data_IF_561603743519
#
_entry.id   IF_561603743519
#
_cell.length_a   1.000
_cell.length_b   1.000
_cell.length_c   1.000
_cell.angle_alpha   90.00
_cell.angle_beta   90.00
_cell.angle_gamma   90.00
#
_symmetry.space_group_name_H-M   'P 1'
#
loop_
_entity.id
_entity.type
_entity.pdbx_description
1 polymer ?
#
# COMPACT_ATOMS: atom_id res chain seq x y z
N UNK A 1 -26.55 30.63 20.75
CA UNK A 1 -25.09 30.29 21.97
C UNK A 1 -25.78 28.51 21.80
N UNK A 2 -25.33 27.74 21.65
CA UNK A 2 -25.47 26.35 21.45
C UNK A 2 -25.15 26.05 22.52
N UNK A 3 -26.33 25.33 23.02
CA UNK A 3 -25.95 24.60 24.61
C UNK A 3 -24.98 23.44 24.35
N UNK A 4 -24.22 23.12 25.84
CA UNK A 4 -23.54 21.95 25.72
C UNK A 4 -24.11 20.98 25.51
N UNK A 5 -25.50 20.35 25.67
CA UNK A 5 -26.45 19.44 24.93
C UNK A 5 -26.41 19.08 23.36
N UNK A 6 -26.54 20.17 22.98
CA UNK A 6 -26.56 20.30 21.49
C UNK A 6 -25.11 20.24 20.59
N UNK A 7 -24.26 20.75 21.68
CA UNK A 7 -22.84 20.24 20.99
C UNK A 7 -22.40 18.68 20.84
N UNK A 8 -22.51 18.59 22.41
CA UNK A 8 -22.39 16.61 22.81
C UNK A 8 -23.25 15.96 21.75
N UNK A 9 -24.71 16.35 21.15
CA UNK A 9 -25.43 15.70 20.82
C UNK A 9 -25.02 15.81 19.04
N UNK A 10 -24.71 16.48 18.60
CA UNK A 10 -23.69 17.22 16.84
C UNK A 10 -22.50 15.95 17.27
N UNK A 11 -21.43 16.21 17.90
CA UNK A 11 -20.35 15.17 18.06
C UNK A 11 -20.81 13.52 18.24
N UNK A 12 -22.07 13.17 18.80
CA UNK A 12 -22.46 12.04 19.09
C UNK A 12 -22.57 11.77 17.48
N UNK A 13 -23.61 12.07 16.53
CA UNK A 13 -23.56 12.19 15.08
C UNK A 13 -22.85 11.84 14.44
N UNK A 14 -21.69 12.85 14.33
CA UNK A 14 -20.90 12.75 13.27
C UNK A 14 -19.93 11.68 13.69
N UNK A 15 -19.96 11.51 15.06
CA UNK A 15 -18.82 10.34 15.23
C UNK A 15 -19.84 8.69 14.70
N UNK A 16 -21.00 8.45 15.29
CA UNK A 16 -21.80 7.84 14.67
C UNK A 16 -21.54 7.63 12.97
N UNK A 17 -21.78 8.77 12.49
CA UNK A 17 -21.94 8.78 11.00
C UNK A 17 -20.39 8.51 9.89
N UNK A 18 -19.48 9.25 10.97
CA UNK A 18 -17.96 8.33 10.54
C UNK A 18 -18.27 6.96 10.79
N UNK A 19 -17.95 6.27 12.13
CA UNK A 19 -17.89 4.94 11.81
C UNK A 19 -19.06 4.45 11.19
N UNK A 20 -20.29 4.21 10.76
CA UNK A 20 -20.95 4.29 9.79
C UNK A 20 -20.48 4.36 7.89
N UNK A 21 -19.93 5.18 7.82
CA UNK A 21 -19.31 5.73 6.77
C UNK A 21 -18.22 4.64 6.54
N UNK A 22 -17.26 4.58 7.10
CA UNK A 22 -15.96 4.17 7.43
C UNK A 22 -16.13 2.66 7.33
N UNK A 23 -17.24 1.64 8.08
CA UNK A 23 -17.46 0.10 8.24
C UNK A 23 -18.21 0.03 6.32
N UNK A 24 -18.96 1.10 5.87
CA UNK A 24 -19.70 0.42 5.02
C UNK A 24 -18.66 0.77 3.80
N UNK A 25 -17.66 1.60 3.52
CA UNK A 25 -16.64 1.70 2.79
C UNK A 25 -15.65 0.43 2.83
N UNK A 26 -15.28 0.12 4.17
CA UNK A 26 -14.67 -1.09 3.75
C UNK A 26 -15.30 -2.72 3.15
N UNK A 27 -16.69 -2.46 3.42
CA UNK A 27 -17.55 -3.68 2.98
C UNK A 27 -17.80 -3.22 1.67
N UNK A 28 -18.06 -2.14 1.24
CA UNK A 28 -18.17 -2.18 -0.18
C UNK A 28 -16.62 -2.36 -1.17
N UNK A 29 -15.71 -2.16 -0.96
CA UNK A 29 -14.32 -2.58 -1.12
C UNK A 29 -14.01 -3.86 -0.93
N UNK A 30 -14.68 -4.78 0.02
CA UNK A 30 -13.92 -5.91 0.25
C UNK A 30 -14.48 -6.41 -1.51
N UNK A 31 -15.61 -6.51 -1.96
CA UNK A 31 -15.76 -6.59 -3.63
C UNK A 31 -16.13 -5.88 -4.67
N UNK A 32 -15.76 -4.21 -4.95
CA UNK A 32 -15.42 -3.39 -5.51
C UNK A 32 -14.31 -3.08 -5.63
N UNK A 33 -14.11 -2.93 -7.18
CA UNK A 33 -12.16 -2.48 -7.22
C UNK A 33 -12.05 -0.76 -6.93
N UNK A 34 -11.22 -0.66 -6.66
CA UNK A 34 -10.72 0.51 -5.88
C UNK A 34 -9.80 1.40 -7.03
N UNK A 35 -10.31 1.71 -7.91
CA UNK A 35 -10.23 2.72 -9.39
C UNK A 35 -9.35 3.75 -9.13
N UNK A 36 -9.83 4.93 -7.90
CA UNK A 36 -9.54 6.15 -7.07
C UNK A 36 -9.21 6.33 -5.76
N UNK A 37 -7.95 6.82 -5.18
CA UNK A 37 -7.35 6.71 -4.31
C UNK A 37 -7.28 8.30 -3.75
N UNK A 38 -7.22 8.54 -2.19
CA UNK A 38 -6.98 10.27 -2.28
C UNK A 38 -5.55 10.00 -2.84
N UNK A 39 -4.75 9.73 -2.67
CA UNK A 39 -3.26 9.89 -2.57
C UNK A 39 -3.54 10.16 -4.77
N UNK A 40 -3.96 9.63 -5.29
CA UNK A 40 -3.98 9.65 -6.45
C UNK A 40 -4.35 11.30 -7.18
N UNK A 41 -5.31 11.38 -5.78
CA UNK A 41 -6.22 13.20 -6.39
C UNK A 41 -5.03 13.77 -5.80
N UNK A 42 -4.47 13.56 -4.81
CA UNK A 42 -3.35 14.66 -4.21
C UNK A 42 -2.53 14.58 -5.38
N UNK A 43 -1.81 13.81 -5.66
CA UNK A 43 -0.86 14.01 -7.30
C UNK A 43 -1.19 14.59 -8.18
N UNK A 44 -2.45 14.57 -8.41
CA UNK A 44 -3.04 15.46 -9.54
C UNK A 44 -2.80 16.71 -9.35
N UNK A 45 -3.46 17.07 -8.23
CA UNK A 45 -3.41 18.37 -7.39
C UNK A 45 -2.11 18.87 -7.36
N UNK A 46 -0.97 18.28 -6.81
CA UNK A 46 0.77 18.24 -7.14
C UNK A 46 1.18 18.85 -8.30
N UNK A 47 0.58 18.01 -9.33
CA UNK A 47 0.85 18.26 -10.48
C UNK A 47 0.52 19.55 -11.39
N UNK A 48 -0.87 19.71 -11.28
CA UNK A 48 -1.39 21.20 -11.76
C UNK A 48 -0.84 22.36 -11.07
N UNK A 49 -0.43 22.38 -9.88
CA UNK A 49 -0.02 23.31 -8.83
C UNK A 49 1.80 23.22 -9.50
N UNK A 50 2.63 22.43 -9.74
CA UNK A 50 3.84 22.11 -10.12
C UNK A 50 3.86 22.47 -11.99
N UNK A 51 2.69 23.14 -12.52
CA UNK A 51 2.52 23.30 -13.98
C UNK A 51 2.91 21.85 -14.91
N UNK A 52 2.58 20.64 -14.12
CA UNK A 52 3.09 19.43 -14.80
C UNK A 52 1.70 18.93 -15.64
N UNK A 53 1.84 18.27 -16.54
CA UNK A 53 0.27 17.50 -17.01
C UNK A 53 -0.15 16.72 -15.59
N UNK A 54 -1.27 16.92 -14.83
CA UNK A 54 -2.20 15.74 -14.31
C UNK A 54 -2.26 14.41 -15.02
N UNK A 55 -1.93 13.39 -14.60
CA UNK A 55 -2.22 12.00 -14.96
C UNK A 55 -2.75 10.94 -14.25
N UNK A 56 -3.05 10.13 -14.25
CA UNK A 56 -3.40 8.47 -13.60
C UNK A 56 -3.37 7.53 -14.20
N UNK A 57 -2.05 6.76 -14.33
CA UNK A 57 -1.90 5.62 -14.72
C UNK A 57 -2.13 4.53 -14.32
N UNK A 58 -3.75 3.98 -14.23
CA UNK A 58 -4.25 3.20 -13.76
C UNK A 58 -4.86 1.69 -13.97
N UNK A 59 -4.59 0.85 -13.93
CA UNK A 59 -5.71 -0.25 -14.21
C UNK A 59 -6.08 -1.80 -13.51
N UNK A 60 -7.29 -1.18 -12.93
CA UNK A 60 -7.83 -2.74 -12.02
C UNK A 60 -7.27 -3.97 -12.72
N UNK A 61 -6.31 -4.56 -12.26
CA UNK A 61 -6.64 -6.58 -12.46
C UNK A 61 -6.49 -7.51 -11.20
N UNK A 62 -7.17 -8.14 -11.48
CA UNK A 62 -7.48 -8.98 -10.17
C UNK A 62 -6.34 -10.16 -10.08
N UNK A 63 -6.05 -10.43 -8.58
CA UNK A 63 -5.46 -10.87 -8.26
C UNK A 63 -4.95 -12.47 -9.12
N UNK A 64 -5.78 -13.69 -9.83
CA UNK A 64 -5.29 -14.26 -10.46
C UNK A 64 -5.11 -14.12 -11.40
N UNK A 65 -5.04 -12.80 -11.77
CA UNK A 65 -4.68 -12.21 -13.92
C UNK A 65 -3.50 -11.67 -13.44
N UNK A 66 -2.56 -11.58 -12.24
CA UNK A 66 -1.18 -11.19 -12.05
C UNK A 66 -0.39 -12.34 -11.78
N UNK A 67 0.70 -12.53 -12.45
CA UNK A 67 1.70 -12.92 -12.39
C UNK A 67 2.12 -13.06 -10.75
N UNK A 68 1.94 -14.87 -10.61
CA UNK A 68 1.96 -15.54 -9.07
C UNK A 68 3.39 -14.85 -8.08
N UNK A 69 4.48 -14.46 -9.00
CA UNK A 69 5.41 -13.84 -8.31
C UNK A 69 5.44 -12.38 -7.65
N UNK A 70 4.23 -11.53 -8.08
CA UNK A 70 4.18 -10.46 -7.79
C UNK A 70 3.69 -10.27 -6.00
N UNK A 71 2.64 -10.74 -5.45
CA UNK A 71 2.38 -10.67 -4.61
C UNK A 71 3.56 -11.57 -3.21
N UNK A 72 4.15 -12.73 -4.05
CA UNK A 72 5.92 -13.13 -3.55
C UNK A 72 6.78 -12.04 -3.05
N UNK A 73 7.01 -11.53 -4.46
CA UNK A 73 7.77 -10.06 -4.27
C UNK A 73 7.80 -9.26 -3.20
N UNK A 74 6.27 -8.90 -3.09
CA UNK A 74 5.92 -7.48 -2.26
C UNK A 74 6.14 -8.03 -0.99
N UNK A 75 5.50 -9.50 -0.44
CA UNK A 75 5.89 -10.19 0.89
C UNK A 75 7.06 -10.18 1.44
N UNK A 76 7.94 -10.56 0.54
CA UNK A 76 9.65 -10.85 0.62
C UNK A 76 9.96 -9.20 1.16
N UNK A 77 9.85 -8.44 0.53
CA UNK A 77 9.93 -7.16 0.29
C UNK A 77 9.57 -6.07 1.30
N UNK A 78 8.69 -6.16 1.49
CA UNK A 78 8.01 -4.84 2.52
C UNK A 78 7.50 -5.98 3.44
N UNK A 79 7.14 -7.40 3.81
CA UNK A 79 6.02 -7.74 4.71
C UNK A 79 5.90 -9.07 5.10
N UNK A 80 7.63 -9.59 5.41
CA UNK A 80 7.76 -10.86 5.20
C UNK A 80 6.72 -12.18 6.38
N UNK A 81 5.93 -11.57 7.35
CA UNK A 81 4.93 -11.68 8.07
C UNK A 81 3.40 -11.55 7.70
N UNK A 82 3.33 -11.36 6.29
CA UNK A 82 2.05 -10.73 5.86
C UNK A 82 0.87 -12.01 6.23
N UNK A 83 1.26 -13.10 6.17
CA UNK A 83 0.21 -14.43 6.16
C UNK A 83 0.17 -14.97 7.67
N UNK A 84 0.91 -14.38 8.77
CA UNK A 84 0.82 -14.82 9.94
C UNK A 84 0.42 -13.53 11.21
N UNK A 85 0.35 -12.58 10.80
CA UNK A 85 0.27 -11.61 11.42
C UNK A 85 -1.78 -11.43 11.18
N UNK A 86 -1.79 -10.22 12.20
CA UNK A 86 -3.30 -9.54 12.25
C UNK A 86 -3.36 -8.08 11.89
N UNK A 87 -2.67 -7.72 10.87
CA UNK A 87 -2.88 -5.74 10.71
C UNK A 87 -1.05 -5.37 11.13
N UNK A 88 -1.15 -6.12 12.14
CA UNK A 88 0.34 -5.81 12.91
C UNK A 88 1.54 -6.32 13.27
N UNK A 89 2.99 -6.21 12.97
CA UNK A 89 3.89 -6.99 13.18
C UNK A 89 4.75 -6.76 14.13
N UNK A 90 4.15 -6.98 14.95
CA UNK A 90 4.44 -6.95 16.26
C UNK A 90 5.78 -6.83 16.55
N UNK A 91 6.71 -8.05 16.44
CA UNK A 91 8.02 -8.65 16.44
C UNK A 91 9.02 -7.32 15.22
N UNK A 92 8.37 -7.37 14.35
CA UNK A 92 8.63 -6.50 13.18
C UNK A 92 9.15 -5.18 13.91
N UNK A 93 7.98 -4.55 14.56
CA UNK A 93 8.11 -3.15 15.70
C UNK A 93 9.19 -3.50 16.30
N UNK A 94 9.22 -4.34 17.46
CA UNK A 94 9.84 -4.66 18.41
C UNK A 94 11.50 -4.72 17.81
N UNK A 95 11.72 -5.18 17.02
CA UNK A 95 12.93 -5.12 15.80
C UNK A 95 13.74 -3.63 15.82
N UNK A 96 12.85 -3.24 15.14
CA UNK A 96 12.73 -1.60 14.71
C UNK A 96 12.77 -0.95 15.57
N UNK A 97 12.35 -0.93 16.66
CA UNK A 97 12.85 -0.05 17.96
C UNK A 97 13.87 -0.53 19.01
N UNK A 98 14.55 -2.12 18.36
CA UNK A 98 16.05 -2.03 19.08
C UNK A 98 17.04 -1.54 17.96
N UNK A 99 16.58 -1.91 17.21
CA UNK A 99 17.54 -1.55 15.63
C UNK A 99 17.89 0.64 15.84
N UNK A 100 16.52 1.26 16.02
CA UNK A 100 16.78 2.41 16.64
C UNK A 100 17.67 2.90 17.54
N UNK A 101 17.11 1.99 18.84
CA UNK A 101 18.11 2.48 20.02
C UNK A 101 20.06 1.87 19.46
N UNK A 102 20.14 1.24 18.71
CA UNK A 102 21.19 0.89 18.59
C UNK A 102 22.07 2.08 17.47
N UNK A 103 21.39 2.85 17.03
CA UNK A 103 21.68 4.19 16.10
C UNK A 103 22.22 3.35 14.53
N UNK A 104 21.40 2.32 14.81
CA UNK A 104 20.89 1.94 13.06
C UNK A 104 19.80 2.51 12.30
N UNK A 105 19.93 2.10 10.90
CA UNK A 105 19.45 3.39 10.17
C UNK A 105 17.82 3.15 10.19
N UNK A 106 16.78 3.53 10.70
CA UNK A 106 15.68 3.41 10.89
C UNK A 106 15.39 2.39 9.63
N UNK A 107 14.41 1.10 9.99
CA UNK A 107 13.72 0.30 9.18
C UNK A 107 12.33 0.40 9.26
N UNK A 108 11.74 0.62 8.15
CA UNK A 108 10.04 0.56 8.43
C UNK A 108 9.88 -0.80 8.63
N UNK A 109 8.55 -0.53 9.51
CA UNK A 109 7.67 -1.76 9.88
C UNK A 109 6.10 -1.43 9.96
N UNK A 110 5.57 -0.79 8.59
CA UNK A 110 4.18 -1.12 8.81
C UNK A 110 4.11 -1.71 7.72
N UNK A 111 2.78 -2.56 7.70
CA UNK A 111 3.04 -3.78 7.36
C UNK A 111 2.12 -3.79 5.66
N UNK A 112 2.16 -4.66 5.07
CA UNK A 112 0.72 -4.27 4.01
C UNK A 112 0.02 -4.39 4.24
N UNK A 113 -0.84 -4.47 5.21
CA UNK A 113 -2.48 -4.24 5.57
C UNK A 113 -2.56 -2.52 6.08
N UNK A 114 -1.40 -1.94 7.15
CA UNK A 114 -1.26 -0.79 6.92
C UNK A 114 -1.37 0.22 5.82
N UNK A 115 -0.20 -0.39 4.96
CA UNK A 115 -0.11 0.47 4.01
C UNK A 115 -0.93 0.57 2.73
N UNK A 116 -1.87 -0.39 2.56
CA UNK A 116 -3.06 -0.90 1.93
C UNK A 116 -4.08 0.35 2.61
N UNK A 117 -4.50 -0.04 3.78
CA UNK A 117 -5.54 1.22 4.82
C UNK A 117 -5.03 2.69 4.71
N UNK A 118 -3.51 2.58 4.72
CA UNK A 118 -3.34 4.17 4.74
C UNK A 118 -3.56 5.16 2.91
N UNK A 119 -3.28 3.86 1.94
CA UNK A 119 -3.42 4.42 0.41
C UNK A 119 -5.16 4.41 -0.11
N UNK A 120 -5.44 3.74 0.68
CA UNK A 120 -6.97 3.52 0.14
C UNK A 120 -8.11 4.45 0.88
N UNK A 121 -8.05 4.80 2.13
CA UNK A 121 -8.94 5.61 2.87
C UNK A 121 -8.15 7.19 3.16
N UNK A 122 -6.98 7.05 3.17
CA UNK A 122 -6.59 8.21 3.91
C UNK A 122 -5.45 9.11 3.02
N UNK A 123 -5.20 10.53 3.53
CA UNK A 123 -4.46 11.26 2.90
C UNK A 123 -2.94 10.68 3.25
N UNK A 124 -1.99 11.45 2.54
CA UNK A 124 -0.05 11.00 2.70
C UNK A 124 -0.06 11.89 3.99
N UNK A 125 -0.26 12.63 4.78
CA UNK A 125 -0.13 13.60 5.99
C UNK A 125 0.64 12.23 6.91
N UNK A 126 1.74 13.14 7.44
CA UNK A 126 2.38 12.59 8.90
C UNK A 126 1.87 12.45 10.91
N UNK A 127 0.81 12.97 10.40
CA UNK A 127 0.26 13.06 11.84
C UNK A 127 -0.06 11.91 12.58
N UNK A 128 -0.41 12.30 13.89
CA UNK A 128 -0.47 11.10 14.33
C UNK A 128 -1.93 10.57 14.86
N UNK A 129 -3.02 11.95 14.66
CA UNK A 129 -4.35 11.33 14.20
C UNK A 129 -4.21 10.90 12.77
N UNK A 130 -3.64 10.99 11.83
CA UNK A 130 -3.64 10.07 10.27
C UNK A 130 -3.28 8.66 10.91
N UNK A 131 -2.36 8.43 11.89
CA UNK A 131 -1.48 7.40 11.95
C UNK A 131 -2.50 6.40 12.70
N UNK A 132 -3.07 7.21 13.40
CA UNK A 132 -4.46 6.32 14.55
C UNK A 132 -5.60 6.12 13.65
N UNK A 133 -5.90 6.67 12.54
CA UNK A 133 -6.45 6.25 11.83
C UNK A 133 -6.23 5.43 10.78
N UNK A 134 -5.23 5.28 10.24
CA UNK A 134 -4.26 4.37 9.67
C UNK A 134 -4.57 2.72 10.31
N UNK A 135 -4.17 3.13 11.75
CA UNK A 135 -4.62 1.63 12.71
C UNK A 135 -6.06 0.77 12.68
N UNK A 136 -7.23 1.92 12.80
CA UNK A 136 -8.70 1.38 12.77
C UNK A 136 -8.82 1.49 11.47
N UNK A 137 -8.14 1.56 10.20
CA UNK A 137 -8.47 0.99 9.14
C UNK A 137 -7.87 -0.02 8.79
N UNK A 138 -6.73 -0.33 9.42
CA UNK A 138 -5.92 -1.33 9.20
C UNK A 138 -6.79 -2.87 10.08
N UNK A 139 -7.33 -2.90 11.23
CA UNK A 139 -8.00 -3.63 12.25
C UNK A 139 -9.26 -3.68 11.37
N UNK A 140 -10.18 -2.59 10.20
CA UNK A 140 -11.05 -2.95 9.53
C UNK A 140 -11.06 -4.07 8.31
N UNK A 141 -10.01 -3.86 7.53
CA UNK A 141 -9.77 -4.18 6.79
C UNK A 141 -9.10 -5.62 6.68
N UNK A 142 -8.50 -6.26 7.61
CA UNK A 142 -7.90 -7.43 8.78
C UNK A 142 -9.07 -8.02 8.93
N UNK A 143 -10.32 -8.00 9.88
CA UNK A 143 -11.39 -8.19 9.81
C UNK A 143 -12.23 -8.84 9.21
N UNK A 144 -12.50 -7.73 7.57
CA UNK A 144 -13.31 -7.62 7.02
C UNK A 144 -13.09 -8.21 5.56
N UNK A 145 -11.61 -8.35 5.16
CA UNK A 145 -11.02 -8.89 4.33
C UNK A 145 -10.40 -10.16 4.15
N UNK A 146 -10.42 -10.90 2.95
CA UNK A 146 -9.29 -12.33 3.00
C UNK A 146 -7.93 -11.20 2.81
N UNK A 147 -6.18 -12.10 3.29
CA UNK A 147 -5.21 -11.81 2.60
C UNK A 147 -5.12 -11.32 1.58
N UNK A 148 -6.00 -12.56 0.39
CA UNK A 148 -6.05 -12.05 -0.55
C UNK A 148 -6.66 -11.01 -1.20
N UNK A 149 -7.61 -10.63 -0.71
CA UNK A 149 -8.17 -9.15 -1.23
C UNK A 149 -7.60 -7.90 -0.71
N UNK A 150 -6.59 -8.02 0.44
CA UNK A 150 -5.30 -7.17 0.85
C UNK A 150 -4.58 -6.81 -0.15
N UNK A 151 -4.07 -8.15 -0.28
CA UNK A 151 -3.15 -8.04 -1.28
C UNK A 151 -3.67 -7.48 -2.46
N UNK A 152 -4.67 -7.84 -3.19
CA UNK A 152 -4.84 -7.38 -4.57
C UNK A 152 -5.31 -6.03 -4.61
N UNK A 153 -5.76 -5.86 -3.62
CA UNK A 153 -6.37 -3.65 -3.19
C UNK A 153 -4.73 -3.31 -2.87
N UNK A 154 -4.01 -3.87 -2.66
CA UNK A 154 -2.52 -3.46 -2.30
C UNK A 154 -1.80 -3.25 -3.48
N UNK A 155 -1.84 -4.56 -4.84
CA UNK A 155 -0.94 -4.09 -6.06
C UNK A 155 -1.52 -3.54 -7.17
N UNK A 156 -3.02 -2.97 -6.96
CA UNK A 156 -3.73 -1.95 -7.52
C UNK A 156 -3.70 -0.67 -6.98
N UNK A 157 -3.51 -0.20 -5.98
CA UNK A 157 -3.68 0.88 -5.31
C UNK A 157 -2.35 1.29 -4.60
N UNK A 158 -1.45 0.79 -4.83
CA UNK A 158 0.10 1.70 -4.55
C UNK A 158 0.60 2.55 -5.57
N UNK A 159 1.78 3.86 -5.49
CA UNK A 159 2.15 4.11 -6.33
C UNK A 159 3.58 3.53 -6.39
N UNK A 160 3.92 2.95 -7.56
CA UNK A 160 4.68 2.41 -7.90
C UNK A 160 5.90 3.32 -9.58
N UNK A 161 5.52 4.33 -9.14
CA UNK A 161 6.05 5.62 -10.36
C UNK A 161 5.55 6.60 -10.02
N UNK A 162 6.19 8.02 -10.55
CA UNK A 162 5.60 9.01 -10.53
C UNK A 162 4.28 8.89 -11.97
N UNK A 163 3.11 9.65 -10.93
CA UNK A 163 1.49 9.04 -11.92
C UNK A 163 1.50 7.42 -12.12
N UNK A 164 2.08 6.79 -12.01
CA UNK A 164 1.89 5.37 -12.15
C UNK A 164 1.81 4.67 -10.74
N UNK A 165 -0.05 4.30 -10.83
CA UNK A 165 -0.38 3.55 -9.84
C UNK A 165 -0.59 1.74 -9.89
N UNK A 166 -0.40 0.95 -9.15
CA UNK A 166 -1.00 -0.65 -9.61
C UNK A 166 0.18 -1.28 -10.23
N UNK A 167 0.49 -2.73 -10.13
CA UNK A 167 1.08 -3.41 -10.69
C UNK A 167 1.09 -3.66 -12.13
N UNK A 168 -0.60 -2.98 -12.95
CA UNK A 168 -0.59 -3.32 -14.63
C UNK A 168 -0.32 -2.13 -15.10
N UNK A 169 -0.13 -1.42 -14.67
CA UNK A 169 0.63 0.30 -15.16
C UNK A 169 2.14 0.13 -14.90
N UNK A 170 2.65 -0.24 -14.04
CA UNK A 170 3.98 -0.21 -14.23
C UNK A 170 4.04 -1.42 -15.09
N UNK A 171 3.94 -2.32 -15.14
CA UNK A 171 4.02 -3.34 -16.14
C UNK A 171 4.11 -3.12 -18.08
N UNK A 172 2.99 -2.66 -18.30
CA UNK A 172 2.70 -1.50 -19.38
C UNK A 172 3.99 -0.82 -19.66
N UNK A 173 3.65 0.17 -18.30
CA UNK A 173 4.49 1.05 -19.29
C UNK A 173 6.73 1.38 -18.77
N UNK A 174 6.82 0.21 -17.61
CA UNK A 174 8.14 -0.04 -17.44
C UNK A 174 8.24 -1.50 -18.10
N UNK A 175 7.62 -2.28 -18.66
CA UNK A 175 7.98 -3.79 -18.87
C UNK A 175 7.87 -3.90 -20.35
N UNK A 176 6.49 -3.62 -20.95
CA UNK A 176 5.75 -3.21 -22.34
C UNK A 176 4.94 -4.48 -22.57
N UNK A 177 4.52 -5.13 -21.17
CA UNK A 177 3.79 -6.56 -21.12
C UNK A 177 2.57 -6.45 -20.01
N UNK A 178 1.91 -6.96 -20.21
CA UNK A 178 0.92 -7.06 -19.06
C UNK A 178 0.84 -8.32 -17.55
N UNK A 179 0.47 -7.75 -16.53
CA UNK A 179 0.65 -7.83 -15.28
C UNK A 179 1.09 -9.37 -14.92
N UNK A 180 0.43 -9.95 -15.71
CA UNK A 180 0.14 -11.76 -16.19
C UNK A 180 1.61 -12.14 -16.31
N UNK A 181 2.52 -11.75 -17.19
CA UNK A 181 3.32 -11.85 -17.83
C UNK A 181 4.72 -11.57 -17.12
N UNK A 182 4.94 -10.46 -15.97
CA UNK A 182 5.58 -10.45 -15.16
C UNK A 182 6.79 -11.50 -14.67
N UNK A 183 8.31 -11.35 -15.30
CA UNK A 183 8.77 -12.66 -14.39
C UNK A 183 9.28 -11.98 -13.30
N UNK A 184 9.90 -13.43 -12.32
CA UNK A 184 9.97 -13.30 -11.05
C UNK A 184 11.18 -11.77 -11.00
N UNK A 185 12.14 -12.01 -11.70
CA UNK A 185 12.74 -11.06 -11.71
C UNK A 185 12.40 -9.29 -11.69
N UNK A 186 11.22 -9.07 -12.94
CA UNK A 186 10.90 -8.02 -12.86
C UNK A 186 9.61 -7.73 -11.34
N UNK A 187 9.17 -9.02 -10.93
CA UNK A 187 8.72 -8.75 -10.24
C UNK A 187 9.23 -7.88 -8.78
N UNK A 188 10.60 -8.95 -8.57
CA UNK A 188 11.30 -8.07 -7.43
C UNK A 188 11.70 -7.26 -8.12
N UNK A 189 12.10 -6.60 -8.86
CA UNK A 189 12.41 -5.41 -8.98
C UNK A 189 11.45 -3.99 -9.15
N UNK A 190 10.36 -4.78 -9.32
CA UNK A 190 9.26 -3.69 -9.01
C UNK A 190 8.74 -3.46 -7.35
N UNK A 191 9.49 -4.44 -6.64
CA UNK A 191 8.98 -4.62 -5.25
C UNK A 191 10.20 -3.57 -4.69
N UNK A 192 11.54 -3.73 -5.47
CA UNK A 192 12.77 -2.55 -4.94
C UNK A 192 12.54 -1.25 -5.09
N UNK A 193 11.45 -0.75 -5.78
CA UNK A 193 11.05 0.38 -6.13
C UNK A 193 10.15 1.23 -4.65
N UNK A 194 8.84 0.03 -4.19
CA UNK A 194 7.97 0.52 -3.25
C UNK A 194 8.41 1.37 -2.09
N UNK A 195 9.59 1.38 -1.54
CA UNK A 195 10.60 2.23 -0.39
C UNK A 195 10.18 3.20 -0.73
N UNK A 196 10.69 4.24 -2.07
CA UNK A 196 10.45 5.44 -2.35
C UNK A 196 10.07 5.03 -4.13
N UNK A 197 8.81 5.16 -4.40
CA UNK A 197 8.26 5.20 -5.77
C UNK A 197 8.74 5.84 -6.65
N UNK A 198 8.75 8.02 -6.19
CA UNK A 198 9.29 8.59 -6.83
C UNK A 198 10.57 9.23 -7.20
N UNK A 199 11.27 8.21 -6.86
CA UNK A 199 13.19 8.21 -6.39
C UNK A 199 13.61 7.04 -7.36
N UNK A 200 12.93 5.75 -6.89
CA UNK A 200 13.33 4.55 -7.69
C UNK A 200 12.47 4.07 -8.79
N UNK A 201 13.16 3.95 -9.51
CA UNK A 201 12.52 3.60 -11.33
C UNK A 201 13.17 2.22 -11.61
N UNK A 202 12.05 1.49 -11.65
CA UNK A 202 12.17 -0.43 -12.48
C UNK A 202 12.34 0.04 -13.40
N UNK A 203 12.04 0.98 -14.61
CA UNK A 203 12.51 1.50 -16.36
C UNK A 203 14.02 1.58 -16.15
N UNK A 204 14.79 2.04 -15.17
CA UNK A 204 15.84 2.38 -15.46
C UNK A 204 16.65 2.31 -13.64
N UNK A 205 16.65 0.65 -13.60
CA UNK A 205 17.16 1.04 -12.12
C UNK A 205 18.83 1.30 -12.11
N UNK A 206 18.76 2.07 -10.65
CA UNK A 206 20.14 1.80 -10.36
C UNK A 206 21.30 0.47 -9.89
N UNK A 207 22.41 0.37 -9.84
CA UNK A 207 23.30 -0.27 -9.05
C UNK A 207 22.45 -0.56 -7.69
N UNK A 208 22.05 0.10 -6.63
CA UNK A 208 21.33 -0.25 -6.06
C UNK A 208 20.36 -0.90 -6.13
N UNK A 209 19.40 -0.73 -6.90
CA UNK A 209 18.00 -1.21 -7.19
C UNK A 209 18.51 -2.74 -7.20
N UNK A 210 19.23 -3.00 -8.49
CA UNK A 210 19.81 -4.29 -8.95
C UNK A 210 20.25 -5.18 -8.11
N UNK A 211 21.01 -4.35 -6.96
CA UNK A 211 21.21 -5.70 -5.68
C UNK A 211 20.22 -6.07 -4.66
N UNK A 212 19.33 -4.98 -4.33
CA UNK A 212 18.17 -5.02 -4.00
C UNK A 212 17.39 -6.32 -4.87
N UNK A 213 16.89 -5.87 -5.71
CA UNK A 213 16.25 -7.04 -6.59
C UNK A 213 17.21 -8.32 -6.35
N UNK A 214 18.32 -8.97 -6.38
CA UNK A 214 18.90 -9.71 -6.68
C UNK A 214 18.68 -10.90 -4.81
N UNK A 215 18.51 -9.71 -4.03
CA UNK A 215 18.31 -9.54 -2.79
C UNK A 215 17.08 -10.33 -2.32
N UNK A 216 15.92 -9.73 -3.08
CA UNK A 216 14.39 -9.91 -3.18
C UNK A 216 14.08 -11.14 -3.65
N UNK A 217 14.81 -11.69 -4.86
CA UNK A 217 14.80 -12.70 -5.77
C UNK A 217 15.13 -13.72 -4.45
N UNK A 218 16.24 -13.92 -3.61
CA UNK A 218 16.81 -14.76 -2.64
C UNK A 218 15.78 -14.94 -2.07
N UNK A 219 14.97 -14.06 -1.32
CA UNK A 219 14.22 -13.83 -0.18
C UNK A 219 12.93 -14.66 -0.47
N UNK A 220 12.32 -14.12 -2.36
CA UNK A 220 11.19 -14.72 -2.27
C UNK A 220 11.35 -16.56 -2.24
N UNK A 221 12.54 -17.29 -1.95
CA UNK A 221 12.53 -18.71 -2.20
C UNK A 221 11.77 -18.99 -0.61
N UNK A 222 11.49 -18.08 0.61
CA UNK A 222 11.02 -18.77 1.65
C UNK A 222 9.65 -17.93 1.51
N UNK A 223 9.36 -17.43 0.96
CA UNK A 223 7.72 -17.09 0.84
C UNK A 223 7.05 -18.08 0.27
N UNK A 224 5.73 -18.42 0.78
CA UNK A 224 4.57 -19.01 0.11
C UNK A 224 4.12 -18.60 -1.37
N UNK A 225 3.52 -19.20 -1.85
CA UNK A 225 2.85 -18.87 -2.54
C UNK A 225 1.14 -18.08 -1.89
N UNK A 226 0.62 -17.25 -2.58
CA UNK A 226 -0.66 -16.79 -2.52
C UNK A 226 -1.43 -17.33 -3.36
N UNK A 227 -2.78 -18.21 -3.09
CA UNK A 227 -3.74 -18.70 -4.11
C UNK A 227 -4.99 -18.02 -3.48
#
# INVERSE_FOLDING_TARGET
MFTFKTITKILKWLAVGFLAISVLSVLVYRWVPVYVTPLMLIRCGESIINGKTPAIHHRWVPLEEMSKYMPVAVIASEDANFLSHHGFDFDAIRSAAKDMKKGKRRRGASTISQQTAKNVFLTPSSTWLRKGLEAYFTVLIELLWSKERIMEVYLNSIEMGPQIYGVEAVAIRHFGCQASELTRANCALIAATLPNPLKFSSLKPSRYMRKRQKQIEHEMRFVPLLR
#
